data_IF_458637246053
#
_entry.id   IF_458637246053
#
_cell.length_a   1.000
_cell.length_b   1.000
_cell.length_c   1.000
_cell.angle_alpha   90.00
_cell.angle_beta   90.00
_cell.angle_gamma   90.00
#
_symmetry.space_group_name_H-M   'P 1'
#
loop_
_entity.id
_entity.type
_entity.pdbx_description
1 polymer ?
#
# COMPACT_ATOMS: atom_id res chain seq x y z
N UNK A 1 -17.02 59.19 38.39
CA UNK A 1 -17.22 58.19 36.99
C UNK A 1 -16.31 56.80 37.25
N UNK A 2 -16.73 55.43 37.32
CA UNK A 2 -16.46 54.19 37.26
C UNK A 2 -15.00 53.87 37.66
N UNK A 3 -14.66 53.21 38.97
CA UNK A 3 -14.08 52.20 39.37
C UNK A 3 -15.16 50.69 39.46
N UNK A 4 -15.20 49.76 38.99
CA UNK A 4 -16.04 48.80 39.43
C UNK A 4 -15.13 47.73 38.79
N UNK A 5 -15.16 46.44 39.91
CA UNK A 5 -14.72 45.85 40.30
C UNK A 5 -14.74 44.49 39.83
N UNK A 6 -13.59 43.99 40.08
CA UNK A 6 -13.21 42.31 38.88
C UNK A 6 -14.92 41.44 39.30
N UNK A 7 -15.15 40.56 38.09
CA UNK A 7 -15.65 39.07 38.42
C UNK A 7 -14.70 38.39 37.65
N UNK A 8 -14.22 37.13 38.85
CA UNK A 8 -13.73 35.96 38.28
C UNK A 8 -15.05 35.24 37.74
N UNK A 9 -14.84 34.48 36.34
CA UNK A 9 -15.29 33.35 35.99
C UNK A 9 -14.71 32.32 35.89
N UNK A 10 -14.38 31.52 36.45
CA UNK A 10 -13.76 29.98 36.54
C UNK A 10 -13.22 29.17 35.08
N UNK A 11 -12.51 28.91 35.28
CA UNK A 11 -11.84 27.67 34.22
C UNK A 11 -11.92 26.79 35.07
N UNK A 12 -12.60 25.56 34.91
CA UNK A 12 -12.09 24.09 35.25
C UNK A 12 -11.39 23.45 34.00
N UNK A 13 -10.02 23.35 34.36
CA UNK A 13 -9.49 22.22 33.68
C UNK A 13 -9.69 20.95 34.38
N UNK A 14 -10.16 19.96 33.35
CA UNK A 14 -10.00 18.57 34.04
C UNK A 14 -9.08 17.68 32.80
N UNK A 15 -8.25 17.06 33.60
CA UNK A 15 -7.13 16.15 32.99
C UNK A 15 -7.33 14.44 33.04
N UNK A 16 -7.33 14.10 31.55
CA UNK A 16 -6.18 12.49 31.75
C UNK A 16 -7.01 11.70 32.38
N UNK A 17 -7.03 10.18 31.92
CA UNK A 17 -6.93 9.19 32.35
C UNK A 17 -7.84 8.50 32.71
N UNK A 18 -8.79 7.10 32.59
CA UNK A 18 -8.71 6.11 33.26
C UNK A 18 -8.63 5.07 32.32
N UNK A 19 -8.19 3.28 32.59
CA UNK A 19 -8.43 2.27 31.78
C UNK A 19 -9.48 1.61 32.75
N UNK A 20 -10.48 1.15 31.66
CA UNK A 20 -11.50 -0.16 32.82
C UNK A 20 -11.62 -0.68 31.34
N UNK A 21 -10.72 -2.16 31.89
CA UNK A 21 -11.02 -3.60 31.35
C UNK A 21 -12.14 -4.06 32.07
N UNK A 22 -12.95 -4.97 31.17
CA UNK A 22 -13.70 -6.18 32.16
C UNK A 22 -14.62 -6.96 31.19
N UNK A 23 -13.15 -8.59 31.24
CA UNK A 23 -13.96 -9.91 30.45
C UNK A 23 -15.01 -10.55 31.48
N UNK A 24 -15.97 -11.12 30.88
CA UNK A 24 -16.30 -11.73 31.34
C UNK A 24 -17.18 -13.02 30.35
N UNK A 25 -16.78 -13.95 29.82
CA UNK A 25 -16.68 -15.17 30.35
C UNK A 25 -17.72 -16.52 29.13
N UNK A 26 -16.98 -17.50 28.93
CA UNK A 26 -17.88 -18.46 28.01
C UNK A 26 -18.83 -19.22 29.34
N UNK A 27 -19.74 -19.56 28.40
CA UNK A 27 -20.99 -20.28 29.21
C UNK A 27 -21.33 -21.40 28.60
N UNK A 28 -21.09 -22.99 28.61
CA UNK A 28 -20.64 -24.22 28.15
C UNK A 28 -22.12 -25.09 28.58
N UNK A 29 -22.58 -25.62 27.95
CA UNK A 29 -24.03 -26.23 28.02
C UNK A 29 -23.52 -27.90 27.04
N UNK A 30 -23.43 -28.87 28.42
CA UNK A 30 -23.58 -30.03 28.13
C UNK A 30 -24.36 -31.03 27.33
N UNK A 31 -24.96 -32.07 27.38
CA UNK A 31 -24.18 -32.89 28.04
C UNK A 31 -24.80 -34.50 26.59
N UNK A 32 -24.08 -35.69 26.46
CA UNK A 32 -24.51 -36.92 26.85
C UNK A 32 -24.27 -38.03 25.46
N UNK A 33 -23.86 -38.83 25.43
CA UNK A 33 -23.55 -39.87 26.20
C UNK A 33 -22.91 -41.27 25.66
N UNK A 34 -21.55 -41.77 26.52
CA UNK A 34 -21.33 -43.23 26.62
C UNK A 34 -21.37 -44.42 25.03
N UNK A 35 -20.02 -44.98 25.27
CA UNK A 35 -19.66 -46.16 25.09
C UNK A 35 -18.48 -46.42 24.62
N UNK A 36 -17.33 -46.40 25.31
CA UNK A 36 -16.81 -47.78 26.13
C UNK A 36 -16.19 -48.74 25.42
N UNK A 37 -15.19 -49.50 24.45
CA UNK A 37 -14.37 -50.42 24.77
C UNK A 37 -12.97 -49.73 24.46
N UNK A 38 -12.04 -50.28 25.43
CA UNK A 38 -10.21 -50.40 25.31
C UNK A 38 -9.48 -51.26 24.24
N UNK A 39 -8.39 -50.41 23.87
CA UNK A 39 -7.16 -51.35 23.55
C UNK A 39 -5.90 -50.48 24.09
N UNK A 40 -5.08 -50.25 24.69
CA UNK A 40 -3.88 -49.38 24.50
C UNK A 40 -2.41 -50.69 24.29
N UNK A 41 -1.34 -49.63 23.99
CA UNK A 41 -0.35 -50.19 23.58
C UNK A 41 -0.10 -49.43 21.90
N UNK A 42 0.52 -48.71 21.57
CA UNK A 42 2.18 -47.70 22.39
C UNK A 42 2.94 -47.26 21.60
N UNK A 43 3.69 -46.57 22.30
CA UNK A 43 4.86 -46.01 21.86
C UNK A 43 4.84 -44.99 20.51
N UNK A 44 5.39 -43.66 20.99
CA UNK A 44 6.53 -42.49 20.54
C UNK A 44 6.20 -42.76 18.72
N UNK A 45 5.82 -41.59 18.09
CA UNK A 45 6.91 -40.66 17.51
C UNK A 45 6.04 -39.39 16.67
N UNK A 46 6.71 -37.97 17.66
CA UNK A 46 6.94 -36.79 16.97
C UNK A 46 7.83 -36.41 16.75
N UNK A 47 7.45 -36.11 15.30
CA UNK A 47 8.25 -35.44 13.57
C UNK A 47 7.68 -36.43 12.97
N UNK A 48 7.03 -35.76 12.10
CA UNK A 48 6.18 -35.17 10.55
C UNK A 48 5.48 -34.01 10.20
N UNK A 49 5.28 -33.01 10.63
CA UNK A 49 4.73 -32.18 10.25
C UNK A 49 5.04 -30.77 9.57
N UNK A 50 6.32 -31.03 8.61
CA UNK A 50 6.71 -29.88 7.36
C UNK A 50 6.06 -30.30 5.65
N UNK A 51 5.79 -31.62 5.93
CA UNK A 51 5.61 -31.89 4.09
C UNK A 51 3.80 -31.51 3.93
N UNK A 52 2.96 -31.39 5.18
CA UNK A 52 1.50 -31.48 4.67
C UNK A 52 1.05 -30.41 5.13
N UNK A 53 2.04 -29.39 5.62
CA UNK A 53 1.46 -27.18 5.75
C UNK A 53 1.58 -26.90 4.22
N UNK A 54 2.59 -27.79 3.47
CA UNK A 54 2.65 -27.00 1.94
C UNK A 54 1.63 -27.38 0.98
N UNK A 55 1.39 -28.44 1.27
CA UNK A 55 0.44 -29.11 -0.06
C UNK A 55 -1.19 -28.58 0.11
N UNK A 56 -1.31 -28.04 2.07
CA UNK A 56 -2.61 -27.40 2.51
C UNK A 56 -2.56 -26.05 1.66
N UNK A 57 -1.55 -24.65 1.78
CA UNK A 57 -1.50 -24.02 1.31
C UNK A 57 -1.62 -24.01 -0.03
N UNK A 58 -1.30 -24.80 -0.99
CA UNK A 58 -1.70 -25.09 -2.38
C UNK A 58 -3.22 -25.50 -2.56
N UNK A 59 -3.74 -26.40 -1.86
CA UNK A 59 -5.07 -26.15 -1.44
C UNK A 59 -6.02 -24.99 -1.24
N UNK A 60 -5.63 -24.27 -0.32
CA UNK A 60 -5.82 -22.97 -0.08
C UNK A 60 -6.23 -21.58 -1.17
N UNK A 61 -4.63 -21.85 -1.55
CA UNK A 61 -4.49 -21.01 -3.00
C UNK A 61 -5.73 -21.10 -4.34
N UNK A 62 -5.32 -22.77 -4.76
CA UNK A 62 -5.90 -23.16 -5.62
C UNK A 62 -7.53 -22.65 -5.39
N UNK A 63 -7.99 -22.89 -3.83
CA UNK A 63 -9.77 -22.98 -3.79
C UNK A 63 -9.79 -21.92 -3.81
N UNK A 64 -8.89 -20.36 -3.54
CA UNK A 64 -8.97 -18.75 -3.49
C UNK A 64 -9.02 -17.98 -4.78
N UNK A 65 -8.33 -19.23 -6.16
CA UNK A 65 -8.52 -18.66 -7.24
C UNK A 65 -9.49 -18.79 -8.18
N UNK A 66 -9.70 -20.58 -7.78
CA UNK A 66 -11.28 -20.72 -8.00
C UNK A 66 -12.35 -19.87 -7.94
N UNK A 67 -12.65 -19.35 -6.42
CA UNK A 67 -13.55 -18.97 -5.89
C UNK A 67 -13.48 -17.44 -6.46
N UNK A 68 -12.20 -16.89 -6.45
CA UNK A 68 -11.80 -15.58 -7.02
C UNK A 68 -12.37 -15.12 -8.67
N UNK A 69 -12.15 -16.50 -9.18
CA UNK A 69 -12.96 -17.20 -10.62
C UNK A 69 -14.39 -17.29 -11.11
N UNK A 70 -15.16 -17.85 -10.40
CA UNK A 70 -16.15 -17.88 -10.38
C UNK A 70 -17.04 -16.82 -9.88
N UNK A 71 -16.42 -16.23 -8.81
CA UNK A 71 -16.81 -14.56 -8.49
C UNK A 71 -16.99 -13.64 -9.77
N UNK A 72 -16.02 -13.81 -10.37
CA UNK A 72 -15.41 -13.02 -11.91
C UNK A 72 -16.18 -12.85 -12.53
N UNK A 73 -16.53 -14.40 -12.90
CA UNK A 73 -17.48 -15.02 -14.29
C UNK A 73 -18.97 -14.45 -13.67
N UNK A 74 -19.56 -15.09 -12.26
CA UNK A 74 -20.74 -14.04 -12.15
C UNK A 74 -20.91 -12.51 -11.82
N UNK A 75 -19.99 -11.97 -11.37
CA UNK A 75 -19.72 -10.52 -11.72
C UNK A 75 -19.64 -10.11 -13.08
N UNK A 76 -19.06 -10.60 -14.16
CA UNK A 76 -18.98 -10.54 -15.47
C UNK A 76 -20.21 -10.65 -16.22
N UNK A 77 -21.21 -11.97 -15.97
CA UNK A 77 -22.28 -12.14 -16.59
C UNK A 77 -23.21 -11.10 -16.17
N UNK A 78 -23.34 -10.55 -14.87
CA UNK A 78 -24.19 -9.74 -14.28
C UNK A 78 -24.27 -8.26 -15.01
N UNK A 79 -22.62 -7.81 -15.24
CA UNK A 79 -21.89 -6.62 -15.49
C UNK A 79 -22.50 -6.62 -17.06
N UNK A 80 -22.34 -7.48 -17.57
CA UNK A 80 -22.72 -7.88 -19.12
C UNK A 80 -24.14 -7.47 -19.36
N UNK A 81 -25.15 -7.78 -18.27
CA UNK A 81 -26.75 -7.84 -18.76
C UNK A 81 -26.84 -6.72 -17.70
N UNK A 82 -26.29 -5.68 -17.09
CA UNK A 82 -26.52 -4.61 -16.26
C UNK A 82 -26.12 -3.82 -17.63
N UNK A 83 -25.15 -3.67 -18.44
CA UNK A 83 -24.36 -2.66 -18.87
C UNK A 83 -25.81 -2.80 -20.32
N UNK A 84 -26.37 -3.86 -20.30
CA UNK A 84 -27.80 -4.29 -21.22
C UNK A 84 -28.75 -3.76 -20.62
N UNK A 85 -29.01 -3.77 -19.22
CA UNK A 85 -29.85 -3.17 -18.48
C UNK A 85 -29.72 -1.63 -17.73
N UNK A 86 -28.62 -1.30 -18.19
CA UNK A 86 -28.37 0.42 -17.60
C UNK A 86 -29.25 1.08 -19.14
N UNK A 87 -29.86 0.32 -20.18
CA UNK A 87 -30.75 0.82 -21.04
C UNK A 87 -32.37 0.56 -20.36
N UNK A 88 -32.53 -0.65 -19.34
CA UNK A 88 -33.68 -1.13 -18.86
C UNK A 88 -34.37 -1.46 -17.61
N UNK A 89 -34.25 -0.50 -16.65
CA UNK A 89 -34.90 -0.67 -15.34
C UNK A 89 -35.48 0.78 -15.37
N UNK A 90 -36.61 1.29 -15.89
CA UNK A 90 -37.99 0.60 -16.06
C UNK A 90 -38.46 0.69 -17.13
N UNK A 91 -39.56 -0.43 -17.92
CA UNK A 91 -40.62 0.35 -18.61
C UNK A 91 -41.92 0.45 -18.32
N UNK A 92 -41.59 1.97 -18.50
CA UNK A 92 -42.03 3.37 -18.32
C UNK A 92 -42.14 3.80 -19.57
N UNK A 93 -42.96 3.93 -20.56
CA UNK A 93 -42.44 4.51 -22.00
C UNK A 93 -42.15 6.00 -21.59
N UNK A 94 -40.62 6.32 -21.75
CA UNK A 94 -39.84 7.64 -21.44
C UNK A 94 -39.27 7.91 -22.64
N UNK A 95 -39.94 9.22 -23.31
CA UNK A 95 -39.62 10.05 -24.09
C UNK A 95 -38.60 10.46 -23.27
N UNK A 96 -37.60 11.54 -23.62
CA UNK A 96 -36.49 12.41 -23.29
C UNK A 96 -37.60 13.10 -22.20
N UNK A 97 -37.13 12.97 -20.72
CA UNK A 97 -37.99 13.71 -19.87
C UNK A 97 -38.16 15.22 -20.28
N UNK A 98 -39.01 15.81 -20.57
CA UNK A 98 -39.22 16.72 -20.79
C UNK A 98 -38.86 17.94 -19.67
N UNK A 99 -37.96 19.29 -20.03
CA UNK A 99 -37.52 20.25 -19.73
C UNK A 99 -38.69 20.27 -17.85
N UNK A 100 -39.61 20.56 -18.53
CA UNK A 100 -40.53 20.57 -17.19
C UNK A 100 -41.06 19.76 -16.00
N UNK A 101 -40.26 17.76 -16.66
CA UNK A 101 -40.69 17.05 -15.47
C UNK A 101 -39.58 16.99 -14.83
N UNK A 102 -38.35 17.36 -15.66
CA UNK A 102 -36.99 17.65 -14.74
C UNK A 102 -36.83 18.67 -13.87
N UNK A 103 -37.70 19.74 -13.98
CA UNK A 103 -37.98 20.69 -13.33
C UNK A 103 -38.74 20.71 -12.37
N UNK A 104 -39.96 19.81 -12.34
CA UNK A 104 -40.67 19.27 -11.32
C UNK A 104 -40.01 18.39 -10.11
N UNK A 105 -39.16 17.54 -10.92
CA UNK A 105 -37.83 16.26 -9.91
C UNK A 105 -37.25 16.98 -8.88
N UNK A 106 -36.42 18.56 -9.98
CA UNK A 106 -34.90 19.10 -9.22
C UNK A 106 -35.58 20.48 -9.03
N UNK A 107 -36.54 20.91 -8.11
CA UNK A 107 -37.33 21.98 -7.90
C UNK A 107 -36.48 23.02 -7.19
N UNK A 108 -35.89 24.09 -8.04
CA UNK A 108 -34.91 25.16 -7.37
C UNK A 108 -35.21 25.62 -5.79
N UNK A 109 -36.61 25.65 -4.91
CA UNK A 109 -37.04 26.02 -3.80
C UNK A 109 -37.17 24.76 -2.86
N UNK A 110 -36.35 23.28 -3.38
CA UNK A 110 -36.15 22.39 -2.50
C UNK A 110 -34.98 22.59 -1.73
N UNK A 111 -34.83 22.93 -0.46
CA UNK A 111 -33.73 23.27 -0.04
C UNK A 111 -32.73 21.95 0.52
N UNK A 112 -33.13 21.01 0.56
CA UNK A 112 -32.47 19.17 0.62
C UNK A 112 -31.67 19.05 -0.34
N UNK A 113 -32.34 19.64 -1.71
CA UNK A 113 -31.81 19.26 -2.67
C UNK A 113 -30.40 20.24 -3.43
N UNK A 114 -30.98 21.65 -3.23
CA UNK A 114 -30.05 22.46 -3.28
C UNK A 114 -28.76 22.66 -1.94
N UNK A 115 -28.85 21.67 -0.82
CA UNK A 115 -27.77 21.54 0.49
C UNK A 115 -26.95 20.48 -0.29
N UNK A 116 -27.43 19.46 -0.50
CA UNK A 116 -27.14 18.39 -1.39
C UNK A 116 -26.57 18.59 -2.47
N UNK A 117 -26.32 19.48 -3.34
CA UNK A 117 -25.72 19.69 -4.93
C UNK A 117 -24.58 21.02 -4.49
N UNK A 118 -25.16 21.69 -3.22
CA UNK A 118 -24.05 22.22 -2.71
C UNK A 118 -22.74 20.96 -2.29
N UNK A 119 -23.35 20.75 -0.96
CA UNK A 119 -21.89 19.57 -0.96
C UNK A 119 -21.28 18.58 -1.38
N UNK A 120 -22.23 17.97 -3.01
CA UNK A 120 -21.40 17.55 -3.88
C UNK A 120 -20.27 18.60 -4.37
N UNK A 121 -20.96 19.39 -5.22
CA UNK A 121 -19.60 20.27 -5.52
C UNK A 121 -18.51 21.04 -4.87
N UNK A 122 -18.64 21.30 -3.45
CA UNK A 122 -17.92 21.21 -2.63
C UNK A 122 -17.09 20.51 -2.49
N UNK A 123 -17.86 19.28 -2.38
CA UNK A 123 -16.36 17.98 -2.55
C UNK A 123 -15.61 17.72 -3.61
N UNK A 124 -16.17 18.32 -4.87
CA UNK A 124 -16.01 17.74 -5.58
C UNK A 124 -14.53 18.89 -6.39
N UNK A 125 -15.21 19.97 -6.18
CA UNK A 125 -13.30 21.28 -6.25
C UNK A 125 -12.79 21.29 -4.69
N UNK A 126 -13.02 20.34 -3.76
CA UNK A 126 -12.02 19.85 -2.71
C UNK A 126 -10.96 18.86 -3.19
N UNK A 127 -11.63 17.69 -4.29
CA UNK A 127 -10.98 16.43 -4.71
C UNK A 127 -9.98 17.25 -5.85
N UNK A 128 -10.98 18.12 -6.86
CA UNK A 128 -10.03 18.52 -7.67
C UNK A 128 -8.60 19.06 -7.06
N UNK A 129 -8.46 20.12 -6.35
CA UNK A 129 -7.64 20.92 -5.56
C UNK A 129 -6.61 19.85 -4.86
N UNK A 130 -7.06 19.14 -4.39
CA UNK A 130 -6.23 18.05 -3.78
C UNK A 130 -5.26 17.05 -4.69
N UNK A 131 -6.04 16.62 -5.53
CA UNK A 131 -5.15 15.91 -6.69
C UNK A 131 -4.36 16.66 -7.49
N UNK A 132 -4.70 17.56 -7.80
CA UNK A 132 -3.26 18.92 -8.70
C UNK A 132 -2.41 19.04 -7.34
N UNK A 133 -2.95 19.08 -5.89
CA UNK A 133 -1.77 19.30 -4.94
C UNK A 133 -0.37 17.86 -5.17
N UNK A 134 -1.87 16.99 -5.07
CA UNK A 134 -0.73 15.44 -5.10
C UNK A 134 0.20 15.45 -5.86
N UNK A 135 -0.41 15.89 -7.85
CA UNK A 135 0.60 15.74 -8.42
C UNK A 135 1.59 16.47 -8.16
N UNK A 136 1.30 17.53 -8.17
CA UNK A 136 2.86 18.96 -7.91
C UNK A 136 3.55 19.09 -6.99
N UNK A 137 3.25 18.07 -6.08
CA UNK A 137 3.73 17.97 -5.25
C UNK A 137 4.89 16.20 -5.65
N UNK A 138 4.41 15.38 -6.17
CA UNK A 138 5.12 14.16 -7.03
C UNK A 138 6.23 14.75 -7.90
N UNK A 139 6.03 15.38 -8.44
CA UNK A 139 6.36 16.58 -9.50
C UNK A 139 7.65 16.98 -8.66
N UNK A 140 7.43 18.00 -8.33
CA UNK A 140 8.19 18.60 -6.81
C UNK A 140 9.59 17.44 -6.29
N UNK A 141 9.08 16.81 -5.29
CA UNK A 141 9.90 16.00 -4.69
C UNK A 141 10.79 15.18 -6.34
N UNK A 142 10.14 14.55 -7.02
CA UNK A 142 10.99 13.97 -8.53
C UNK A 142 12.51 15.21 -8.87
N UNK A 143 11.52 16.82 -9.23
CA UNK A 143 12.36 17.83 -9.77
C UNK A 143 13.80 17.98 -8.58
N UNK A 144 13.73 17.57 -7.19
CA UNK A 144 14.57 17.98 -6.08
C UNK A 144 15.50 16.54 -6.35
N UNK A 145 14.93 15.49 -6.41
CA UNK A 145 15.71 14.49 -6.12
C UNK A 145 16.75 14.33 -7.27
N UNK A 146 16.25 14.77 -8.73
CA UNK A 146 17.14 14.91 -9.79
C UNK A 146 17.75 16.13 -10.00
N UNK A 147 17.52 17.01 -9.25
CA UNK A 147 18.41 18.38 -9.20
C UNK A 147 19.53 18.23 -7.70
N UNK A 148 18.97 17.05 -6.98
CA UNK A 148 20.37 17.10 -5.62
C UNK A 148 21.48 16.24 -6.63
N UNK A 149 20.92 15.40 -7.30
CA UNK A 149 21.71 14.14 -8.16
C UNK A 149 22.71 14.97 -8.89
N UNK A 150 22.09 16.00 -9.69
CA UNK A 150 22.98 16.54 -10.90
C UNK A 150 23.66 17.68 -9.72
N UNK A 151 23.49 18.03 -8.62
CA UNK A 151 24.79 18.93 -8.26
C UNK A 151 26.09 18.04 -7.79
N UNK A 152 25.12 16.94 -7.33
CA UNK A 152 26.42 15.83 -6.94
C UNK A 152 27.46 15.41 -7.77
N UNK A 153 26.61 14.95 -9.38
CA UNK A 153 27.37 15.02 -10.10
C UNK A 153 28.81 16.12 -10.84
N UNK A 154 27.64 17.30 -10.63
CA UNK A 154 28.92 18.43 -11.25
C UNK A 154 30.02 18.77 -10.25
N UNK A 155 29.32 18.51 -9.02
CA UNK A 155 30.44 18.96 -7.50
C UNK A 155 31.58 17.36 -8.11
N UNK A 156 31.28 16.79 -8.24
CA UNK A 156 32.28 15.35 -8.44
C UNK A 156 33.25 15.42 -9.72
N UNK A 157 32.38 15.76 -10.54
CA UNK A 157 33.11 16.33 -11.94
C UNK A 157 34.23 17.41 -11.53
N UNK A 158 33.94 18.55 -10.97
CA UNK A 158 34.55 19.72 -10.68
C UNK A 158 36.09 19.27 -9.56
N UNK A 159 35.52 18.21 -8.96
CA UNK A 159 36.40 17.73 -7.99
C UNK A 159 37.52 17.38 -7.99
N UNK A 160 36.99 16.55 -9.45
CA UNK A 160 38.10 15.15 -10.56
C UNK A 160 38.91 16.36 -11.37
N UNK A 161 38.08 17.41 -12.06
CA UNK A 161 39.06 17.91 -13.12
C UNK A 161 40.02 19.08 -12.04
N UNK A 162 39.90 19.43 -10.88
CA UNK A 162 40.58 19.84 -9.87
C UNK A 162 41.86 18.95 -9.44
N UNK A 163 41.50 17.89 -9.53
CA UNK A 163 42.55 16.70 -8.82
C UNK A 163 43.42 16.24 -10.41
N UNK A 164 43.04 16.14 -11.20
CA UNK A 164 43.77 16.24 -12.60
C UNK A 164 44.44 17.44 -13.35
N UNK A 165 43.92 18.78 -12.58
CA UNK A 165 44.82 20.15 -13.28
C UNK A 165 46.35 19.58 -12.86
N UNK A 166 47.30 19.72 -14.00
CA UNK A 166 49.01 19.83 -14.15
C UNK A 166 49.19 17.92 -14.64
N UNK A 167 48.24 17.56 -14.87
CA UNK A 167 48.47 15.83 -15.06
C UNK A 167 48.34 15.90 -16.89
N UNK A 168 49.67 15.26 -17.06
CA UNK A 168 49.56 15.09 -18.90
C UNK A 168 48.47 14.06 -19.20
N UNK A 169 47.26 13.62 -19.68
CA UNK A 169 46.26 13.15 -20.33
C UNK A 169 47.16 11.95 -21.41
N UNK A 170 47.50 13.07 -21.71
CA UNK A 170 48.71 12.20 -23.48
C UNK A 170 49.68 11.41 -22.93
N UNK A 171 50.08 11.41 -22.09
CA UNK A 171 51.50 10.79 -21.28
C UNK A 171 51.17 9.10 -21.66
N UNK A 172 52.16 8.46 -22.48
CA UNK A 172 52.06 6.99 -22.60
C UNK A 172 52.28 6.05 -21.10
N UNK A 173 53.20 6.83 -20.49
CA UNK A 173 53.08 6.05 -19.39
C UNK A 173 52.72 6.41 -18.20
N UNK A 174 51.44 7.43 -17.93
CA UNK A 174 50.52 7.51 -17.49
C UNK A 174 49.30 6.24 -17.52
N UNK A 175 49.29 6.22 -18.94
CA UNK A 175 47.89 5.43 -20.08
C UNK A 175 48.30 4.06 -19.39
N UNK A 176 49.76 3.47 -19.40
CA UNK A 176 50.32 2.55 -18.79
C UNK A 176 49.82 2.17 -17.16
N UNK A 177 50.52 3.03 -16.74
CA UNK A 177 50.27 2.76 -15.22
C UNK A 177 48.35 3.32 -14.67
N UNK A 178 47.83 4.05 -15.70
CA UNK A 178 46.37 3.71 -14.85
C UNK A 178 45.84 2.64 -15.75
N UNK A 179 45.95 1.70 -16.61
CA UNK A 179 45.78 0.40 -16.86
C UNK A 179 45.82 -0.65 -16.06
N UNK A 180 47.17 -0.49 -15.61
CA UNK A 180 47.69 -1.13 -14.86
C UNK A 180 46.62 -1.42 -13.31
N UNK A 181 46.12 -0.44 -12.74
CA UNK A 181 45.39 0.17 -11.65
C UNK A 181 44.11 -0.53 -11.78
N UNK A 182 43.81 0.09 -13.11
CA UNK A 182 42.16 -0.56 -13.40
C UNK A 182 42.03 -1.76 -13.31
N UNK A 183 43.41 -3.20 -14.06
CA UNK A 183 43.09 -4.52 -14.05
C UNK A 183 43.09 -5.20 -12.16
N UNK A 184 44.20 -4.06 -11.66
CA UNK A 184 44.26 -4.88 -10.55
C UNK A 184 43.02 -4.62 -9.32
N UNK A 185 42.41 -3.41 -9.41
CA UNK A 185 40.89 -2.99 -9.03
C UNK A 185 40.16 -3.95 -9.07
N UNK A 186 39.75 -3.96 -10.56
CA UNK A 186 38.56 -5.10 -11.49
C UNK A 186 38.67 -6.38 -10.49
N UNK A 187 40.20 -6.66 -10.56
CA UNK A 187 40.38 -7.77 -9.89
C UNK A 187 40.43 -8.31 -8.34
N UNK A 188 40.23 -6.96 -7.77
CA UNK A 188 39.99 -6.70 -6.40
C UNK A 188 38.62 -6.85 -5.98
N UNK A 189 37.56 -6.22 -6.81
CA UNK A 189 36.31 -5.94 -6.66
C UNK A 189 36.00 -7.20 -6.60
N UNK A 190 36.49 -8.31 -7.83
CA UNK A 190 35.57 -9.63 -8.21
C UNK A 190 35.68 -10.66 -6.84
N UNK A 191 37.19 -10.12 -6.49
CA UNK A 191 37.87 -11.15 -5.24
C UNK A 191 36.98 -10.60 -4.00
N UNK A 192 36.82 -9.18 -3.84
CA UNK A 192 35.93 -8.91 -2.66
C UNK A 192 34.35 -9.53 -2.77
N UNK A 193 33.55 -9.50 -3.71
CA UNK A 193 32.37 -10.21 -3.68
C UNK A 193 32.29 -11.59 -3.68
N UNK A 194 33.58 -12.35 -4.39
CA UNK A 194 33.43 -13.63 -3.72
C UNK A 194 33.71 -14.09 -2.10
N UNK A 195 34.49 -13.58 -1.71
CA UNK A 195 35.02 -13.61 -0.38
C UNK A 195 34.31 -12.86 0.74
N UNK A 196 33.20 -12.29 0.17
CA UNK A 196 31.84 -11.77 0.61
C UNK A 196 30.44 -12.58 1.31
N UNK A 197 30.77 -13.69 0.15
CA UNK A 197 29.64 -14.73 -0.03
C UNK A 197 30.20 -16.00 0.73
N UNK A 198 30.27 -16.06 2.06
CA UNK A 198 30.37 -17.40 2.57
C UNK A 198 29.60 -18.61 2.08
N UNK A 199 30.17 -19.59 1.61
CA UNK A 199 29.82 -21.17 2.01
C UNK A 199 28.32 -21.70 2.19
N UNK A 200 27.51 -21.42 1.46
CA UNK A 200 26.04 -22.36 1.58
C UNK A 200 26.13 -22.85 0.23
N UNK A 201 25.73 -23.90 0.50
CA UNK A 201 25.70 -25.24 -1.25
C UNK A 201 26.51 -25.79 -1.30
N UNK A 202 26.91 -27.18 -0.45
CA UNK A 202 27.69 -28.39 -0.91
C UNK A 202 27.37 -29.22 0.04
N UNK A 203 26.28 -30.15 -0.13
CA UNK A 203 26.64 -31.56 -0.14
C UNK A 203 25.21 -31.99 -0.29
N UNK A 204 24.89 -32.11 -1.33
CA UNK A 204 24.00 -33.91 -1.74
C UNK A 204 24.34 -34.02 -3.26
N UNK A 205 24.33 -35.41 -3.39
CA UNK A 205 24.66 -36.23 -4.88
C UNK A 205 25.25 -36.71 -5.37
N UNK A 206 26.12 -37.79 -4.49
CA UNK A 206 25.71 -39.01 -5.50
C UNK A 206 26.46 -40.43 -4.61
#
# INVERSE_FOLDING_TARGET
>A
MTEDTRELENIPKVNDTENSSKETKAEETSKGDKSEDKKEEDSEKVEEKEEDVSDQHKVEAATRIQAAFRGHHARKSMKETDTSKQQTGTNKSESEPTKEELQQEFRADDKELCDAATKIQASFRGHMSRKEQAASALVKSAGEIVENAASKIEKKVEDAVNELEGIDLTDPDLHKAATKIQASFRGHKVRQEVSVAPTTEAEDKK
#
